data_IF_683472639424
#
_entry.id   IF_683472639424
#
_cell.length_a   1.000
_cell.length_b   1.000
_cell.length_c   1.000
_cell.angle_alpha   90.00
_cell.angle_beta   90.00
_cell.angle_gamma   90.00
#
_symmetry.space_group_name_H-M   'P 1'
#
loop_
_entity.id
_entity.type
_entity.pdbx_description
1 polymer ?
#
# COMPACT_ATOMS: atom_id res chain seq x y z
N UNK A 1 13.73 -6.31 -0.49
CA UNK A 1 12.15 -7.21 -0.50
C UNK A 1 12.03 -7.22 -1.62
N UNK A 2 11.60 -8.42 -2.32
CA UNK A 2 11.33 -9.32 -2.81
C UNK A 2 9.15 -8.53 -3.44
N UNK A 3 8.84 -6.87 -3.76
CA UNK A 3 7.89 -6.69 -3.96
C UNK A 3 7.37 -7.05 -5.20
N UNK A 4 8.67 -7.74 -6.35
CA UNK A 4 8.38 -7.79 -7.52
C UNK A 4 7.09 -9.01 -7.61
N UNK A 5 7.44 -10.08 -6.87
CA UNK A 5 6.61 -10.71 -7.31
C UNK A 5 4.98 -10.92 -6.33
N UNK A 6 4.77 -9.78 -5.71
CA UNK A 6 3.93 -8.71 -5.36
C UNK A 6 3.01 -8.65 -6.58
N UNK A 7 4.20 -7.08 -7.04
CA UNK A 7 3.70 -6.48 -8.38
C UNK A 7 2.98 -7.38 -9.57
N UNK A 8 3.65 -8.32 -9.73
CA UNK A 8 3.37 -9.27 -10.57
C UNK A 8 1.82 -10.10 -10.53
N UNK A 9 1.67 -10.64 -9.13
CA UNK A 9 0.59 -10.89 -8.47
C UNK A 9 -1.08 -10.53 -8.86
N UNK A 10 -0.76 -9.04 -8.35
CA UNK A 10 -1.52 -7.65 -8.65
C UNK A 10 -1.18 -7.21 -10.19
N UNK A 11 -0.53 -7.62 -10.98
CA UNK A 11 -0.20 -6.80 -12.06
C UNK A 11 -1.61 -6.24 -13.13
N UNK A 12 -2.46 -6.92 -12.95
CA UNK A 12 -3.61 -6.98 -13.84
C UNK A 12 -4.35 -6.04 -13.40
N UNK A 13 -4.05 -4.91 -11.58
CA UNK A 13 -4.64 -3.95 -11.49
C UNK A 13 -4.48 -2.45 -11.81
N UNK A 14 -5.35 -1.89 -12.55
CA UNK A 14 -5.14 -1.00 -13.15
C UNK A 14 -5.34 0.33 -12.32
N UNK A 15 -4.22 1.55 -12.57
CA UNK A 15 -4.09 2.60 -11.69
C UNK A 15 -5.46 3.66 -11.84
N UNK A 16 -6.56 3.84 -11.50
CA UNK A 16 -7.67 4.43 -11.50
C UNK A 16 -7.26 5.60 -10.97
N UNK A 17 -6.28 6.37 -10.01
CA UNK A 17 -6.28 7.62 -9.29
C UNK A 17 -6.15 8.29 -10.28
N UNK A 18 -6.16 9.62 -9.97
CA UNK A 18 -6.24 10.96 -10.99
C UNK A 18 -4.71 10.99 -10.50
N UNK A 19 -3.67 11.27 -11.80
CA UNK A 19 -2.27 11.31 -12.02
C UNK A 19 -1.76 12.44 -10.99
N UNK A 20 -2.88 13.80 -11.19
CA UNK A 20 -2.46 14.98 -10.03
C UNK A 20 -1.80 14.54 -8.28
N UNK A 21 -2.70 13.50 -8.57
CA UNK A 21 -3.15 13.36 -6.72
C UNK A 21 -2.03 11.95 -6.38
N UNK A 22 -1.08 11.57 -7.11
CA UNK A 22 -0.39 10.17 -6.59
C UNK A 22 0.94 10.78 -6.52
N UNK A 23 0.80 11.08 -5.06
CA UNK A 23 2.76 11.00 -4.37
C UNK A 23 2.87 9.36 -4.08
N UNK A 24 2.94 8.20 -4.22
CA UNK A 24 3.02 7.38 -3.81
C UNK A 24 2.84 6.19 -4.68
N UNK A 25 3.47 5.18 -4.96
CA UNK A 25 3.27 4.03 -6.17
C UNK A 25 1.89 3.03 -6.06
N UNK A 26 1.42 2.91 -6.25
CA UNK A 26 0.06 2.06 -6.48
C UNK A 26 0.02 0.30 -5.56
N UNK A 27 1.46 0.01 -6.08
CA UNK A 27 1.63 -1.01 -5.06
C UNK A 27 2.25 -1.17 -3.74
N UNK A 28 3.04 0.21 -3.62
CA UNK A 28 3.54 0.35 -2.30
C UNK A 28 2.44 0.56 -1.28
N UNK A 29 1.11 1.32 -2.02
CA UNK A 29 -0.13 1.16 -0.74
C UNK A 29 -1.01 0.33 -0.94
N UNK A 30 -0.81 -0.12 -1.96
CA UNK A 30 -1.53 -2.07 -1.44
C UNK A 30 -1.07 -3.09 -0.63
N UNK A 31 0.42 -2.99 -0.68
CA UNK A 31 1.34 -3.80 0.26
C UNK A 31 0.82 -3.27 1.82
N UNK A 32 1.41 -2.05 1.18
CA UNK A 32 1.35 -1.21 3.17
C UNK A 32 0.03 -1.30 3.91
N UNK A 33 -1.10 -1.34 3.13
CA UNK A 33 -2.41 -1.63 3.21
C UNK A 33 -2.57 -3.13 3.52
N UNK A 34 -2.12 -4.05 2.88
CA UNK A 34 -2.66 -5.62 3.01
C UNK A 34 -1.61 -5.74 4.50
N UNK A 35 -0.62 -4.92 4.74
CA UNK A 35 0.04 -5.01 6.20
C UNK A 35 -0.56 -4.82 7.22
N UNK A 36 -0.95 -3.34 7.16
CA UNK A 36 -1.83 -3.09 8.16
C UNK A 36 -3.29 -3.78 8.54
N UNK A 37 -4.09 -4.49 7.15
CA UNK A 37 -5.12 -4.82 7.75
C UNK A 37 -4.79 -6.28 8.77
N UNK A 38 -3.82 -6.87 7.97
CA UNK A 38 -3.30 -8.03 8.55
C UNK A 38 -2.74 -7.92 10.38
N UNK A 39 -2.31 -6.54 10.31
CA UNK A 39 -1.97 -6.12 11.91
C UNK A 39 -3.34 -5.71 12.55
N UNK A 40 -4.67 -5.73 12.32
CA UNK A 40 -5.45 -5.56 12.66
C UNK A 40 -6.51 -4.10 12.20
N UNK A 41 -5.66 -3.66 11.52
CA UNK A 41 -6.51 -2.01 11.28
C UNK A 41 -7.69 -2.76 10.60
N UNK A 42 -9.03 -1.58 11.14
CA UNK A 42 -10.27 -1.69 10.50
C UNK A 42 -11.01 -0.73 9.43
N UNK A 43 -9.89 0.51 9.22
CA UNK A 43 -10.29 1.26 8.66
C UNK A 43 -9.10 2.20 7.64
N UNK A 44 -9.05 3.13 6.96
CA UNK A 44 -8.05 4.01 6.40
C UNK A 44 -7.35 4.66 7.50
N UNK A 45 -8.33 5.61 8.90
CA UNK A 45 -7.39 5.59 9.74
C UNK A 45 -6.20 4.75 10.41
N UNK A 46 -6.38 3.65 10.87
CA UNK A 46 -6.02 2.92 11.29
C UNK A 46 -4.42 2.46 9.90
N UNK A 47 -5.11 2.57 8.89
CA UNK A 47 -4.24 2.09 7.87
C UNK A 47 -2.98 3.00 7.62
N UNK A 48 -3.46 4.26 7.74
CA UNK A 48 -2.61 6.15 7.58
C UNK A 48 -1.57 5.45 8.78
N UNK A 49 -2.06 5.60 10.32
CA UNK A 49 -1.46 4.93 11.61
C UNK A 49 -0.12 3.84 10.98
N UNK A 50 -0.58 3.05 10.64
CA UNK A 50 0.29 1.89 10.51
C UNK A 50 1.56 2.04 9.88
N UNK A 51 1.74 2.92 8.48
CA UNK A 51 2.04 3.39 7.56
C UNK A 51 3.08 4.62 8.27
N UNK A 52 2.43 5.43 8.76
CA UNK A 52 3.30 6.39 9.41
C UNK A 52 4.17 5.88 10.51
N UNK A 53 3.81 4.93 11.64
CA UNK A 53 4.87 4.48 12.25
C UNK A 53 6.10 3.65 12.03
N UNK A 54 5.57 2.90 10.44
CA UNK A 54 6.31 1.89 9.65
C UNK A 54 6.69 2.36 8.67
N UNK A 55 7.14 4.49 8.42
CA UNK A 55 7.28 4.91 7.47
C UNK A 55 9.05 4.33 6.79
N UNK A 56 9.66 3.78 7.77
CA UNK A 56 11.20 3.62 7.23
C UNK A 56 11.34 1.90 6.81
N UNK A 57 10.21 1.53 6.78
CA UNK A 57 9.90 -0.07 5.97
C UNK A 57 9.78 -0.28 4.69
N UNK A 58 9.33 1.02 4.12
CA UNK A 58 8.93 1.14 3.15
C UNK A 58 10.16 2.83 2.13
#
# INVERSE_FOLDING_TARGET
>A
MHIDTFKQHFSAIDDQRQSAKVTYPLFDILFASLCAVIAGAKGWFDIREYILCHRAWF
#
